data_IF_181417801220
#
_entry.id   IF_181417801220
#
_cell.length_a   1.000
_cell.length_b   1.000
_cell.length_c   1.000
_cell.angle_alpha   90.00
_cell.angle_beta   90.00
_cell.angle_gamma   90.00
#
_symmetry.space_group_name_H-M   'P 1'
#
loop_
_entity.id
_entity.type
_entity.pdbx_description
1 polymer ?
#
# COMPACT_ATOMS: atom_id res chain seq x y z
N UNK A 1 11.29 -57.01 -18.88
CA UNK A 1 10.22 -56.13 -19.40
C UNK A 1 9.64 -55.63 -17.91
N UNK A 2 10.11 -54.43 -17.90
CA UNK A 2 9.75 -53.60 -16.70
C UNK A 2 8.38 -52.84 -17.34
N UNK A 3 6.90 -52.55 -16.83
CA UNK A 3 6.04 -51.87 -16.88
C UNK A 3 6.61 -50.32 -16.52
N UNK A 4 5.57 -49.46 -18.06
CA UNK A 4 6.17 -48.37 -17.11
C UNK A 4 5.13 -47.53 -16.64
N UNK A 5 5.83 -47.05 -15.55
CA UNK A 5 5.14 -46.70 -14.32
C UNK A 5 4.31 -45.37 -14.89
N UNK A 6 2.88 -45.86 -14.71
CA UNK A 6 1.65 -44.87 -15.06
C UNK A 6 2.10 -43.51 -13.71
N UNK A 7 2.07 -42.56 -14.39
CA UNK A 7 2.32 -40.67 -13.92
C UNK A 7 0.78 -40.82 -13.83
N UNK A 8 -0.08 -41.04 -12.81
CA UNK A 8 -0.97 -40.90 -13.21
C UNK A 8 -1.56 -39.40 -12.00
N UNK A 9 -1.83 -38.37 -12.05
CA UNK A 9 -2.72 -37.34 -12.34
C UNK A 9 -2.69 -36.16 -12.50
N UNK A 10 -3.01 -35.66 -13.76
CA UNK A 10 -2.82 -33.74 -14.29
C UNK A 10 -4.04 -33.19 -13.45
N UNK A 11 -3.27 -33.14 -12.01
CA UNK A 11 -3.73 -31.99 -11.66
C UNK A 11 -3.77 -30.73 -12.12
N UNK A 12 -5.10 -30.17 -12.81
CA UNK A 12 -5.83 -28.92 -13.14
C UNK A 12 -5.28 -28.02 -12.39
N UNK A 13 -4.54 -26.88 -11.94
CA UNK A 13 -4.75 -25.90 -10.82
C UNK A 13 -5.28 -24.77 -11.34
N UNK A 14 -6.43 -24.59 -13.13
CA UNK A 14 -7.45 -24.03 -13.44
C UNK A 14 -8.88 -24.29 -12.72
N UNK A 15 -9.03 -25.26 -12.13
CA UNK A 15 -10.09 -25.67 -11.46
C UNK A 15 -10.59 -25.25 -10.05
N UNK A 16 -11.33 -24.14 -10.50
CA UNK A 16 -12.03 -23.66 -9.12
C UNK A 16 -12.46 -24.86 -8.55
N UNK A 17 -13.04 -25.72 -8.40
CA UNK A 17 -14.17 -26.74 -8.06
C UNK A 17 -13.21 -27.48 -6.92
N UNK A 18 -11.75 -27.92 -7.54
CA UNK A 18 -10.88 -28.50 -7.23
C UNK A 18 -10.04 -27.52 -6.20
N UNK A 19 -9.83 -26.42 -6.08
CA UNK A 19 -9.36 -25.29 -5.28
C UNK A 19 -9.90 -24.84 -4.10
N UNK A 20 -11.57 -25.37 -4.48
CA UNK A 20 -12.32 -24.98 -3.22
C UNK A 20 -12.87 -25.47 -2.18
N UNK A 21 -12.08 -27.11 -2.69
CA UNK A 21 -12.19 -28.56 -2.08
C UNK A 21 -10.63 -28.05 -0.93
N UNK A 22 -9.63 -27.77 -1.23
CA UNK A 22 -8.56 -27.59 -0.66
C UNK A 22 -7.94 -26.08 0.01
N UNK A 23 -8.70 -25.27 -0.50
CA UNK A 23 -8.25 -23.64 0.04
C UNK A 23 -9.45 -23.69 1.17
N UNK A 24 -9.53 -24.18 2.29
CA UNK A 24 -9.75 -23.88 3.58
C UNK A 24 -9.98 -22.61 4.10
N UNK A 25 -9.33 -21.81 4.01
CA UNK A 25 -9.53 -20.31 4.11
C UNK A 25 -9.58 -19.63 3.22
N UNK A 26 -10.41 -19.81 1.91
CA UNK A 26 -10.93 -19.19 1.16
C UNK A 26 -10.05 -18.11 0.43
N UNK A 27 -9.16 -18.42 0.33
CA UNK A 27 -7.95 -17.77 0.13
C UNK A 27 -8.09 -17.03 -1.40
N UNK A 28 -8.63 -18.09 -2.48
CA UNK A 28 -9.14 -17.79 -4.03
C UNK A 28 -10.50 -16.88 -3.95
N UNK A 29 -11.12 -16.31 -3.04
CA UNK A 29 -12.14 -15.79 -2.86
C UNK A 29 -11.21 -14.68 -2.03
N UNK A 30 -11.04 -14.37 -1.21
CA UNK A 30 -10.45 -13.54 -0.68
C UNK A 30 -9.17 -12.45 -1.68
N UNK A 31 -8.76 -13.12 -2.88
CA UNK A 31 -8.20 -12.69 -3.90
C UNK A 31 -9.53 -12.16 -5.41
N UNK A 32 -10.32 -12.65 -5.30
CA UNK A 32 -10.84 -12.38 -6.66
C UNK A 32 -11.72 -11.06 -6.04
N UNK A 33 -11.62 -10.64 -5.02
CA UNK A 33 -12.56 -9.07 -3.81
C UNK A 33 -11.60 -8.31 -4.62
N UNK A 34 -10.12 -8.48 -5.08
CA UNK A 34 -9.32 -7.39 -5.81
C UNK A 34 -10.24 -5.95 -6.39
N UNK A 35 -10.72 -6.61 -7.44
CA UNK A 35 -11.15 -5.18 -8.36
C UNK A 35 -12.43 -4.60 -7.49
N UNK A 36 -12.77 -5.29 -6.28
CA UNK A 36 -13.93 -4.15 -5.51
C UNK A 36 -13.50 -2.86 -4.55
N UNK A 37 -11.84 -3.04 -4.49
CA UNK A 37 -11.52 -1.92 -3.82
C UNK A 37 -11.13 -0.85 -4.38
N UNK A 38 -11.16 -1.06 -6.05
CA UNK A 38 -10.79 -0.17 -7.04
C UNK A 38 -12.51 0.55 -7.27
N UNK A 39 -13.47 -0.19 -7.34
CA UNK A 39 -15.01 0.48 -7.53
C UNK A 39 -15.51 1.10 -5.96
N UNK A 40 -14.87 0.97 -5.46
CA UNK A 40 -15.08 1.89 -3.94
C UNK A 40 -14.17 3.22 -3.76
N UNK A 41 -15.51 4.21 -4.07
CA UNK A 41 -14.99 5.76 -3.60
C UNK A 41 -14.46 6.13 -2.42
N UNK A 42 -13.06 6.03 -2.33
CA UNK A 42 -12.18 6.89 -0.72
C UNK A 42 -12.17 8.43 -1.26
N UNK A 43 -13.89 8.92 -1.07
CA UNK A 43 -13.97 9.96 -0.85
C UNK A 43 -13.79 11.00 0.53
N UNK A 44 -13.66 10.26 1.52
CA UNK A 44 -13.90 10.58 2.95
C UNK A 44 -12.81 11.63 3.42
N UNK A 45 -11.82 11.86 2.73
CA UNK A 45 -10.18 12.55 2.80
C UNK A 45 -9.86 13.44 2.10
N UNK A 46 -10.64 14.00 1.53
CA UNK A 46 -10.37 15.24 0.27
C UNK A 46 -9.98 16.32 0.78
N UNK A 47 -10.86 16.72 2.01
CA UNK A 47 -10.85 17.69 2.56
C UNK A 47 -9.38 18.02 3.56
N UNK A 48 -9.02 16.95 4.20
CA UNK A 48 -7.88 17.77 5.19
C UNK A 48 -6.64 17.50 4.25
N UNK A 49 -6.11 16.66 3.58
CA UNK A 49 -4.97 16.42 2.53
C UNK A 49 -4.88 17.73 2.14
N UNK A 50 -6.01 18.13 1.41
CA UNK A 50 -5.86 19.39 0.48
C UNK A 50 -5.13 20.95 0.78
N UNK A 51 -5.53 20.76 2.03
CA UNK A 51 -4.59 21.80 2.90
C UNK A 51 -2.89 21.52 2.76
N UNK A 52 -2.29 20.71 3.06
CA UNK A 52 -1.06 20.32 2.64
C UNK A 52 -0.27 20.31 1.64
N UNK A 53 -0.50 20.70 -0.27
CA UNK A 53 -0.04 20.43 -1.31
C UNK A 53 1.28 21.64 -1.28
N UNK A 54 1.24 22.56 -0.13
CA UNK A 54 2.32 24.12 -1.19
C UNK A 54 3.81 23.39 -0.16
N UNK A 55 4.04 23.13 -1.13
CA UNK A 55 5.86 22.72 -1.17
C UNK A 55 6.01 21.62 -0.90
N UNK A 56 5.52 20.55 -1.37
CA UNK A 56 5.83 19.01 -1.77
C UNK A 56 6.47 19.16 -2.98
N UNK A 57 7.85 19.10 -2.95
CA UNK A 57 8.75 18.68 -3.90
C UNK A 57 9.23 17.16 -4.12
N UNK A 58 8.96 16.11 -3.44
CA UNK A 58 9.35 15.07 -3.68
C UNK A 58 8.56 14.21 -3.16
N UNK A 59 8.56 12.75 -3.09
CA UNK A 59 7.70 12.04 -3.02
C UNK A 59 8.55 10.41 -2.47
N UNK A 60 7.58 10.29 -1.01
CA UNK A 60 8.64 8.68 -0.48
C UNK A 60 7.53 7.35 -0.30
N UNK A 61 6.96 6.37 -0.57
CA UNK A 61 6.20 5.56 -0.51
C UNK A 61 7.09 4.08 0.21
N UNK A 62 6.40 4.04 1.71
CA UNK A 62 7.73 3.56 2.50
C UNK A 62 6.65 1.79 2.60
N UNK A 63 7.19 1.04 2.52
CA UNK A 63 6.32 -0.24 3.29
C UNK A 63 7.08 -1.28 2.91
N UNK A 64 6.93 -2.25 3.49
CA UNK A 64 7.56 -3.64 3.14
C UNK A 64 6.74 -4.53 2.83
N UNK A 65 6.71 -5.63 1.75
CA UNK A 65 6.32 -6.41 1.19
C UNK A 65 5.17 -6.19 0.06
N UNK A 66 4.24 -6.52 0.63
CA UNK A 66 2.50 -5.99 -0.23
C UNK A 66 2.26 -4.76 -0.25
N UNK A 67 3.03 -3.73 0.79
CA UNK A 67 2.88 -2.67 1.32
C UNK A 67 3.75 -2.01 0.34
N UNK A 68 4.89 -2.14 -0.01
CA UNK A 68 5.91 -1.75 -0.95
C UNK A 68 5.41 -1.58 -2.35
N UNK A 69 5.19 -2.99 -2.66
CA UNK A 69 4.51 -3.53 -3.64
C UNK A 69 2.91 -2.61 -4.30
N UNK A 70 2.66 -2.08 -3.28
CA UNK A 70 1.00 -1.12 -3.89
C UNK A 70 1.70 0.63 -4.11
N UNK A 71 3.14 0.40 -3.48
CA UNK A 71 3.89 1.67 -4.01
C UNK A 71 3.89 1.62 -5.49
N UNK A 72 4.78 0.85 -5.98
CA UNK A 72 5.57 0.12 -7.06
C UNK A 72 4.35 0.33 -8.12
N UNK A 73 3.16 -0.06 -8.18
CA UNK A 73 2.27 0.17 -8.59
C UNK A 73 1.31 1.26 -9.07
N UNK A 74 1.46 2.31 -7.80
CA UNK A 74 1.64 3.56 -7.94
C UNK A 74 2.48 4.53 -8.84
N UNK A 75 3.63 4.47 -8.72
CA UNK A 75 4.54 5.32 -9.22
C UNK A 75 4.28 4.68 -10.61
N UNK A 76 4.26 3.44 -10.80
CA UNK A 76 4.99 2.99 -12.41
C UNK A 76 2.98 3.58 -13.60
N UNK A 77 2.24 3.69 -12.83
CA UNK A 77 0.91 4.09 -12.96
C UNK A 77 1.01 5.50 -13.63
N UNK A 78 1.67 6.09 -12.26
CA UNK A 78 1.62 7.98 -12.50
C UNK A 78 3.07 8.17 -13.52
N UNK A 79 4.02 7.09 -13.40
CA UNK A 79 5.02 7.58 -14.31
C UNK A 79 5.50 8.98 -15.03
N UNK A 80 4.21 9.66 -15.98
CA UNK A 80 4.35 10.10 -16.90
C UNK A 80 3.54 11.23 -16.56
N UNK A 81 3.06 11.31 -15.61
CA UNK A 81 2.37 12.14 -14.67
C UNK A 81 2.91 12.62 -13.91
N UNK A 82 3.40 12.44 -13.10
CA UNK A 82 3.79 12.54 -11.46
C UNK A 82 5.25 13.62 -12.42
N UNK A 83 5.19 15.16 -11.26
CA UNK A 83 6.28 16.13 -11.56
C UNK A 83 7.09 16.08 -10.60
N UNK A 84 7.47 15.28 -9.98
CA UNK A 84 8.13 15.55 -8.80
C UNK A 84 8.92 14.31 -8.53
N UNK A 85 10.37 14.22 -8.22
CA UNK A 85 11.05 12.81 -8.10
C UNK A 85 10.08 11.88 -6.48
N UNK A 86 10.15 11.00 -7.25
CA UNK A 86 8.94 10.03 -5.76
C UNK A 86 10.53 8.11 -6.44
N UNK A 87 10.34 7.92 -5.03
CA UNK A 87 11.00 6.77 -4.70
C UNK A 87 10.10 5.47 -3.62
N UNK A 88 9.89 4.45 -4.27
CA UNK A 88 9.62 3.17 -3.21
C UNK A 88 10.41 2.93 -2.15
N UNK A 89 10.20 3.40 -0.91
CA UNK A 89 11.61 3.20 -0.34
C UNK A 89 10.87 1.09 0.71
N UNK A 90 12.20 0.60 0.76
CA UNK A 90 11.71 -0.83 1.36
C UNK A 90 12.45 -1.11 2.15
N UNK A 91 13.67 -0.17 2.59
CA UNK A 91 14.93 -0.23 3.25
C UNK A 91 15.04 0.26 4.74
N UNK A 92 15.29 0.00 6.05
CA UNK A 92 15.61 0.07 7.44
C UNK A 92 16.19 1.80 6.98
N UNK A 93 15.65 2.36 7.70
CA UNK A 93 16.22 4.07 8.34
C UNK A 93 15.21 5.05 6.71
N UNK A 94 16.31 6.09 6.47
CA UNK A 94 15.31 7.39 6.03
C UNK A 94 16.16 7.31 4.44
N UNK A 95 15.65 7.79 3.44
CA UNK A 95 16.61 8.67 2.36
C UNK A 95 17.38 9.45 2.98
N UNK A 96 18.52 9.92 2.63
CA UNK A 96 18.69 11.27 2.41
C UNK A 96 18.29 12.63 2.16
N UNK A 97 17.93 12.40 1.15
CA UNK A 97 17.06 13.43 0.61
C UNK A 97 15.61 14.01 1.27
N UNK A 98 15.15 13.26 2.57
CA UNK A 98 13.66 13.51 3.09
C UNK A 98 14.12 14.28 3.89
N UNK A 99 13.26 15.45 3.72
CA UNK A 99 13.21 17.08 4.44
C UNK A 99 11.80 17.77 3.89
N UNK A 100 11.37 18.56 4.70
CA UNK A 100 10.12 19.80 4.83
C UNK A 100 9.82 19.76 3.43
N UNK A 101 10.26 19.31 2.65
CA UNK A 101 9.19 19.88 1.26
C UNK A 101 9.23 18.05 0.75
N UNK A 102 9.21 17.26 1.08
CA UNK A 102 9.01 15.95 1.04
C UNK A 102 7.79 15.47 1.75
N UNK A 103 6.80 14.88 0.70
CA UNK A 103 5.90 14.18 0.71
C UNK A 103 6.10 12.15 1.13
N UNK A 104 6.37 12.02 2.73
CA UNK A 104 6.41 10.86 3.27
C UNK A 104 5.11 10.04 3.26
N UNK A 105 4.65 8.85 2.69
CA UNK A 105 3.64 8.36 3.25
C UNK A 105 4.03 6.99 3.72
N UNK A 106 4.08 6.16 4.81
CA UNK A 106 4.39 4.85 5.85
C UNK A 106 3.06 4.09 4.84
N UNK A 107 3.35 3.57 4.46
CA UNK A 107 2.00 1.83 4.31
C UNK A 107 2.64 1.13 5.16
N UNK A 108 1.51 0.38 5.73
CA UNK A 108 1.92 -0.88 6.72
C UNK A 108 0.68 -1.29 6.84
N UNK A 109 0.31 -2.47 6.17
CA UNK A 109 -1.04 -3.24 6.03
C UNK A 109 -1.19 -3.60 7.39
N UNK A 110 0.00 -3.83 8.59
CA UNK A 110 -0.47 -4.42 10.16
C UNK A 110 -0.62 -3.20 10.46
N UNK A 111 -0.51 -1.99 10.08
CA UNK A 111 0.10 -0.99 10.91
C UNK A 111 1.02 -1.09 11.88
N UNK A 112 1.78 -2.13 12.13
CA UNK A 112 2.99 -2.13 13.08
C UNK A 112 4.00 -3.32 12.50
N UNK A 113 4.54 -2.54 11.61
CA UNK A 113 5.80 -2.68 10.56
C UNK A 113 7.05 -1.78 11.30
N UNK A 114 7.99 -2.11 11.98
CA UNK A 114 9.01 -1.88 12.59
C UNK A 114 9.65 -0.86 11.57
N UNK A 115 9.82 -1.24 10.27
CA UNK A 115 10.75 -0.63 9.56
C UNK A 115 9.91 1.05 8.90
N UNK A 116 8.55 0.19 8.57
CA UNK A 116 7.72 1.70 8.12
C UNK A 116 7.41 2.36 9.57
N UNK A 117 7.50 2.07 10.75
CA UNK A 117 7.22 2.89 11.96
C UNK A 117 8.12 3.76 12.18
N UNK A 118 9.69 3.24 12.14
CA UNK A 118 10.71 4.16 12.55
C UNK A 118 11.04 5.44 11.49
N UNK A 119 10.61 4.80 10.39
CA UNK A 119 11.20 5.98 8.83
C UNK A 119 9.94 7.09 8.86
N UNK A 120 8.54 6.43 9.65
CA UNK A 120 7.27 7.67 9.73
C UNK A 120 8.02 8.67 10.47
N UNK A 121 8.79 8.07 11.63
CA UNK A 121 9.07 9.29 13.27
C UNK A 121 10.24 9.96 12.58
N UNK A 122 11.06 9.21 11.86
CA UNK A 122 12.53 9.54 11.32
C UNK A 122 11.75 10.82 10.15
N UNK A 123 11.35 11.07 9.43
CA UNK A 123 10.66 11.79 8.31
C UNK A 123 9.75 13.02 9.06
N UNK A 124 8.86 12.38 10.21
CA UNK A 124 8.47 13.93 10.52
C UNK A 124 9.37 14.78 11.51
N UNK A 125 10.26 13.83 12.35
CA UNK A 125 11.69 14.86 12.83
C UNK A 125 12.35 15.86 11.71
N UNK A 126 12.62 15.37 9.96
CA UNK A 126 13.21 16.40 9.09
C UNK A 126 11.93 17.28 9.21
N UNK A 127 10.87 17.47 9.66
CA UNK A 127 9.53 17.94 8.85
C UNK A 127 8.88 17.56 7.82
N UNK A 128 9.08 16.84 7.41
CA UNK A 128 8.50 16.07 6.18
C UNK A 128 6.90 16.02 6.00
N UNK A 129 6.12 16.20 5.08
CA UNK A 129 4.49 15.90 5.50
C UNK A 129 4.27 14.11 5.42
N UNK A 130 3.93 13.88 6.39
CA UNK A 130 3.87 12.64 6.88
C UNK A 130 2.04 11.85 6.75
N UNK A 131 2.35 11.05 5.89
CA UNK A 131 0.42 10.32 6.10
C UNK A 131 0.64 8.75 6.10
N UNK A 132 0.18 8.25 7.17
CA UNK A 132 0.03 6.80 7.37
C UNK A 132 -1.33 6.26 6.25
N UNK A 133 -0.75 4.83 5.87
CA UNK A 133 -1.73 4.22 5.35
C UNK A 133 -2.02 2.59 5.76
N UNK A 134 -3.35 1.88 6.03
CA UNK A 134 -3.19 0.44 6.93
C UNK A 134 -4.86 0.43 7.35
N UNK A 135 -4.74 -0.61 8.26
CA UNK A 135 -5.43 -1.27 9.01
C UNK A 135 -6.28 -0.45 10.16
N UNK A 136 -4.90 -0.05 10.67
CA UNK A 136 -4.58 0.85 12.07
C UNK A 136 -3.00 0.39 12.68
N UNK A 137 -3.64 0.46 14.45
CA UNK A 137 -2.05 -0.44 14.44
C UNK A 137 -1.57 1.19 15.20
N UNK A 138 0.09 0.60 15.58
CA UNK A 138 0.68 1.70 15.97
C UNK A 138 0.43 3.02 15.15
N UNK A 139 0.84 2.63 13.75
CA UNK A 139 0.51 3.56 13.12
C UNK A 139 -0.29 4.96 13.01
N UNK A 140 -1.36 4.35 12.81
CA UNK A 140 -2.45 5.16 13.27
C UNK A 140 -2.13 6.03 14.13
N UNK A 141 -2.32 5.03 15.66
CA UNK A 141 -2.13 5.87 17.02
C UNK A 141 -0.50 6.75 16.53
N UNK A 142 0.33 6.84 15.80
CA UNK A 142 1.79 7.46 15.48
C UNK A 142 0.67 8.61 14.65
N UNK A 143 -0.16 8.29 13.72
CA UNK A 143 -0.22 9.36 12.95
C UNK A 143 -1.57 10.56 13.59
N UNK A 144 -2.18 9.75 14.56
CA UNK A 144 -3.05 10.53 15.82
C UNK A 144 -2.20 11.50 16.84
N UNK A 145 -1.26 11.11 16.90
CA UNK A 145 -0.20 11.82 17.69
C UNK A 145 0.33 12.85 17.41
N UNK A 146 0.52 12.81 16.11
CA UNK A 146 1.21 13.97 15.39
C UNK A 146 0.71 14.96 14.42
N UNK A 147 -0.71 14.57 14.33
CA UNK A 147 -1.79 14.99 14.02
C UNK A 147 -1.84 15.34 12.32
N UNK A 148 -1.36 13.78 12.02
CA UNK A 148 -0.99 13.23 11.13
C UNK A 148 -2.23 12.93 9.72
N UNK A 149 -2.33 12.99 8.81
CA UNK A 149 -3.34 12.55 8.32
C UNK A 149 -3.67 10.46 8.40
N UNK A 150 -3.56 10.06 8.60
CA UNK A 150 -4.02 8.37 8.25
C UNK A 150 -5.22 7.65 7.79
N UNK A 151 -5.26 7.30 6.58
CA UNK A 151 -6.47 6.33 5.68
C UNK A 151 -5.95 5.07 6.01
N UNK A 152 -7.48 4.61 6.30
CA UNK A 152 -7.81 3.49 7.13
C UNK A 152 -8.14 2.36 5.78
N UNK A 153 -7.11 0.94 5.91
CA UNK A 153 -8.37 0.33 4.38
C UNK A 153 -8.59 -0.88 5.73
N UNK A 154 -9.68 -1.35 5.07
CA UNK A 154 -10.20 -2.70 5.66
C UNK A 154 -9.58 -3.94 5.97
N UNK A 155 -9.77 -4.59 7.18
CA UNK A 155 -9.02 -5.68 7.55
C UNK A 155 -9.16 -6.96 6.41
N UNK A 156 -8.28 -7.53 5.58
CA UNK A 156 -8.22 -8.49 4.73
C UNK A 156 -7.66 -9.87 5.33
N UNK A 157 -7.95 -11.15 4.82
CA UNK A 157 -7.81 -12.29 5.26
C UNK A 157 -6.43 -12.38 5.66
N UNK A 158 -5.45 -11.97 4.20
CA UNK A 158 -3.97 -11.81 4.47
C UNK A 158 -3.36 -10.52 3.39
N UNK A 159 -2.33 -10.42 3.94
CA UNK A 159 -1.66 -8.79 3.32
C UNK A 159 -1.47 -8.63 2.18
N UNK A 160 -1.25 -9.77 1.69
CA UNK A 160 -1.22 -10.28 -0.16
C UNK A 160 -3.19 -9.69 -0.91
N UNK A 161 -4.24 -10.55 0.00
CA UNK A 161 -5.52 -9.75 -0.09
C UNK A 161 -5.96 -8.77 -0.26
N UNK A 162 -5.02 -7.77 0.80
CA UNK A 162 -5.27 -5.99 0.37
C UNK A 162 -4.51 -5.41 -0.24
N UNK A 163 -3.62 -6.30 -0.79
CA UNK A 163 -3.00 -4.78 -2.04
C UNK A 163 -4.08 -4.24 -2.74
N UNK A 164 -5.03 -4.75 -3.23
CA UNK A 164 -5.78 -3.69 -3.88
C UNK A 164 -6.22 -2.29 -3.41
N UNK A 165 -6.54 -2.54 -2.32
CA UNK A 165 -7.06 -1.63 -1.05
C UNK A 165 -5.97 -0.68 -0.98
N UNK A 166 -4.79 -1.22 -0.74
CA UNK A 166 -3.27 -0.47 -0.45
C UNK A 166 -3.38 0.14 -1.76
N UNK A 167 -3.17 -0.07 -3.05
CA UNK A 167 -2.90 0.71 -4.25
C UNK A 167 -4.38 1.56 -4.03
N UNK A 168 -5.16 1.54 -4.03
CA UNK A 168 -6.20 2.50 -4.07
C UNK A 168 -5.73 3.65 -3.23
N UNK A 169 -5.79 3.40 -1.55
CA UNK A 169 -5.60 4.17 -0.58
C UNK A 169 -4.32 5.07 -1.10
N UNK A 170 -2.60 4.13 -1.24
CA UNK A 170 -2.16 5.33 -2.04
C UNK A 170 -2.30 6.30 -2.90
N UNK A 171 -2.61 5.80 -4.00
CA UNK A 171 -3.76 6.23 -5.13
C UNK A 171 -4.19 7.57 -4.74
N UNK A 172 -5.03 7.49 -4.36
CA UNK A 172 -6.34 8.63 -3.16
C UNK A 172 -5.59 9.55 -2.31
N UNK A 173 -4.54 9.05 -1.86
CA UNK A 173 -3.64 10.24 -1.16
C UNK A 173 -3.21 11.25 -2.00
N UNK A 174 -2.44 10.71 -3.17
CA UNK A 174 -1.48 11.58 -4.31
C UNK A 174 -2.84 12.59 -5.05
N UNK A 175 -4.29 11.62 -5.10
CA UNK A 175 -5.47 11.98 -5.95
C UNK A 175 -5.95 13.40 -5.49
N UNK A 176 -5.85 13.41 -3.85
CA UNK A 176 -6.27 14.30 -2.84
C UNK A 176 -5.48 15.71 -3.02
N UNK A 177 -3.77 15.21 -3.18
CA UNK A 177 -2.93 16.40 -2.89
C UNK A 177 -2.88 16.98 -4.85
N UNK A 178 -3.72 16.94 -5.23
CA UNK A 178 -3.34 17.12 -6.88
C UNK A 178 -2.20 16.54 -7.15
N UNK A 179 -1.25 15.79 -6.94
CA UNK A 179 0.03 15.47 -7.80
C UNK A 179 -0.39 14.14 -8.95
N UNK A 180 -1.45 13.72 -9.72
CA UNK A 180 -2.23 13.46 -10.85
C UNK A 180 -2.15 14.11 -11.12
N UNK A 181 -2.62 14.32 -12.92
CA UNK A 181 -3.24 14.94 -13.80
C UNK A 181 -4.64 14.34 -14.00
N UNK A 182 -5.65 15.31 -14.74
CA UNK A 182 -6.82 15.20 -14.63
C UNK A 182 -7.40 13.57 -15.36
#
# INVERSE_FOLDING_TARGET
MTAPGSFKMKIDLDSFDLVAKIDRSDMIGAVNHFPDAFKRRTDEMAGELRRGRSGIRSLVLMGMGGSASAGDVVLDWLRDELKIPALVHREPGLPGFVNHGTLFVGISYSGNTSETLNAFRAANSRRAHVIGVGTGGKLSDLCSQLRAPFLAVEPALAPRAALGQLIVAAASVLENLGLQSD
#
